data_IF_671412961796
#
_entry.id   IF_671412961796
#
_cell.length_a   1.000
_cell.length_b   1.000
_cell.length_c   1.000
_cell.angle_alpha   90.00
_cell.angle_beta   90.00
_cell.angle_gamma   90.00
#
_symmetry.space_group_name_H-M   'P 1'
#
loop_
_entity.id
_entity.type
_entity.pdbx_description
1 polymer ?
#
# COMPACT_ATOMS: atom_id res chain seq x y z
N UNK A 1 -39.73 -25.76 -29.03
CA UNK A 1 -40.30 -24.98 -29.06
C UNK A 1 -41.18 -24.20 -27.46
N UNK A 2 -40.98 -23.07 -27.81
CA UNK A 2 -41.35 -21.84 -28.69
C UNK A 2 -40.01 -20.64 -27.76
N UNK A 3 -39.90 -19.90 -29.36
CA UNK A 3 -38.47 -18.96 -28.90
C UNK A 3 -39.45 -17.75 -28.53
N UNK A 4 -39.39 -16.71 -28.02
CA UNK A 4 -40.17 -15.24 -27.80
C UNK A 4 -38.84 -14.26 -28.14
N UNK A 5 -39.10 -13.54 -29.39
CA UNK A 5 -38.24 -12.35 -29.79
C UNK A 5 -38.00 -11.32 -28.77
N UNK A 6 -37.04 -10.77 -28.75
CA UNK A 6 -36.89 -9.63 -28.88
C UNK A 6 -36.42 -8.99 -29.48
N UNK A 7 -37.13 -7.56 -29.86
CA UNK A 7 -36.50 -6.77 -31.18
C UNK A 7 -35.39 -5.67 -30.67
N UNK A 8 -34.62 -5.46 -31.54
CA UNK A 8 -33.85 -4.29 -31.28
C UNK A 8 -34.83 -2.70 -31.52
N UNK A 9 -34.36 -1.88 -30.69
CA UNK A 9 -34.39 -0.71 -30.69
C UNK A 9 -32.98 0.37 -30.21
N UNK A 10 -32.99 0.77 -31.59
CA UNK A 10 -31.41 2.05 -31.84
C UNK A 10 -31.89 2.94 -31.75
N UNK A 11 -32.33 3.65 -30.96
CA UNK A 11 -32.07 5.09 -30.23
C UNK A 11 -30.98 5.46 -29.37
N UNK A 12 -29.83 6.43 -29.65
CA UNK A 12 -30.02 7.89 -30.49
C UNK A 12 -29.01 8.69 -29.66
N UNK A 13 -27.56 8.53 -30.04
CA UNK A 13 -26.66 9.63 -28.73
C UNK A 13 -26.98 11.03 -29.28
N UNK A 14 -27.00 12.07 -28.53
CA UNK A 14 -26.48 13.84 -28.54
C UNK A 14 -25.03 13.27 -28.18
N UNK A 15 -24.27 14.20 -29.21
CA UNK A 15 -22.52 14.37 -29.17
C UNK A 15 -23.16 15.54 -28.38
N UNK A 16 -22.18 15.10 -27.05
CA UNK A 16 -21.91 16.29 -26.19
C UNK A 16 -19.74 16.85 -26.29
N UNK A 17 -20.06 17.67 -26.97
CA UNK A 17 -19.16 19.26 -27.07
C UNK A 17 -18.65 19.50 -25.82
N UNK A 18 -17.01 19.13 -25.10
CA UNK A 18 -16.60 19.61 -24.17
C UNK A 18 -15.29 20.69 -24.84
N UNK A 19 -15.14 21.69 -24.51
CA UNK A 19 -14.41 22.68 -24.44
C UNK A 19 -13.15 22.48 -23.62
N UNK A 20 -11.99 22.41 -24.38
CA UNK A 20 -10.64 22.39 -24.38
C UNK A 20 -10.29 23.48 -23.61
N UNK A 21 -10.58 23.87 -22.05
CA UNK A 21 -10.04 24.89 -21.35
C UNK A 21 -8.27 24.25 -20.72
N UNK A 22 -7.61 25.33 -20.95
CA UNK A 22 -5.71 24.93 -20.78
C UNK A 22 -5.77 24.62 -19.12
N UNK A 23 -4.61 23.73 -19.31
CA UNK A 23 -3.95 23.62 -17.61
C UNK A 23 -3.36 25.40 -17.73
N UNK A 24 -3.53 26.18 -17.26
CA UNK A 24 -2.02 26.70 -16.68
C UNK A 24 -1.21 26.37 -15.83
N UNK A 25 0.01 26.12 -15.91
CA UNK A 25 1.16 26.31 -15.06
C UNK A 25 1.10 27.38 -14.15
N UNK A 26 0.24 27.13 -12.73
CA UNK A 26 1.18 27.93 -11.70
C UNK A 26 1.45 26.43 -10.37
N UNK A 27 2.61 26.61 -10.32
CA UNK A 27 3.26 26.15 -9.00
C UNK A 27 3.27 26.60 -7.78
N UNK A 28 2.29 26.28 -6.84
CA UNK A 28 2.38 26.92 -5.55
C UNK A 28 3.86 26.99 -5.44
N UNK A 29 4.37 28.26 -4.79
CA UNK A 29 5.32 28.66 -4.17
C UNK A 29 4.40 28.66 -2.49
N UNK A 30 5.30 27.52 -1.63
CA UNK A 30 4.76 27.68 -0.12
C UNK A 30 4.92 26.28 0.62
N UNK A 31 6.09 25.57 0.52
CA UNK A 31 6.35 24.56 1.58
C UNK A 31 7.10 25.70 2.53
N UNK A 32 6.17 26.36 3.42
CA UNK A 32 7.15 26.80 4.91
C UNK A 32 7.29 25.74 5.32
N UNK A 33 8.82 25.66 5.69
CA UNK A 33 9.12 24.45 6.68
C UNK A 33 8.64 24.99 8.29
N UNK A 34 7.57 24.94 8.88
CA UNK A 34 7.35 24.83 10.30
C UNK A 34 8.20 24.32 11.12
N UNK A 35 9.17 25.44 11.56
CA UNK A 35 10.22 25.28 12.31
C UNK A 35 10.54 25.84 13.88
N UNK A 36 9.23 25.48 14.39
CA UNK A 36 8.80 25.94 15.97
C UNK A 36 8.05 24.80 16.58
N UNK A 37 8.65 24.16 17.98
CA UNK A 37 9.88 24.23 18.67
C UNK A 37 8.63 24.04 19.81
N UNK A 38 9.64 23.12 20.67
CA UNK A 38 9.61 23.05 22.22
C UNK A 38 9.06 21.67 22.73
N UNK A 39 9.91 21.16 23.59
CA UNK A 39 9.37 19.81 23.99
C UNK A 39 10.56 19.13 25.01
N UNK A 40 11.03 19.96 26.04
CA UNK A 40 12.22 19.38 26.85
C UNK A 40 11.83 18.64 27.26
N UNK A 41 13.20 17.45 27.14
CA UNK A 41 13.67 16.25 28.10
C UNK A 41 15.01 16.81 29.00
N UNK A 42 15.21 16.34 30.21
CA UNK A 42 16.28 16.59 31.29
C UNK A 42 16.85 15.71 30.23
N UNK A 43 18.55 16.46 30.16
CA UNK A 43 19.54 15.80 29.86
C UNK A 43 20.47 15.26 31.00
N UNK A 44 20.24 13.68 31.23
CA UNK A 44 21.18 12.91 31.78
C UNK A 44 22.49 13.12 31.42
N UNK A 45 23.33 13.42 32.29
CA UNK A 45 24.58 13.74 32.24
C UNK A 45 25.20 12.36 31.88
N UNK A 46 26.09 11.58 31.23
CA UNK A 46 27.05 10.64 30.60
C UNK A 46 28.29 11.67 30.15
N UNK A 47 29.20 11.79 31.45
CA UNK A 47 30.19 11.92 31.24
C UNK A 47 31.51 11.80 30.41
N UNK A 48 32.27 12.08 29.58
CA UNK A 48 33.78 11.95 29.58
C UNK A 48 34.18 10.56 28.66
N UNK A 49 35.03 11.06 28.08
CA UNK A 49 35.82 10.34 26.37
C UNK A 49 36.15 11.18 25.34
N UNK A 50 37.23 11.87 25.52
CA UNK A 50 38.29 12.47 24.03
C UNK A 50 38.87 11.28 23.78
N UNK A 51 39.12 11.09 22.54
CA UNK A 51 40.19 10.63 21.62
C UNK A 51 39.40 9.52 20.91
N UNK A 52 39.40 9.56 19.28
CA UNK A 52 40.54 9.10 18.19
C UNK A 52 39.93 9.32 17.02
N UNK A 53 40.76 9.65 16.15
CA UNK A 53 40.68 10.04 14.81
C UNK A 53 39.51 9.15 13.90
N UNK A 54 38.27 9.03 13.73
CA UNK A 54 37.62 8.23 12.70
C UNK A 54 38.66 7.97 11.69
N UNK A 55 38.89 6.76 11.26
CA UNK A 55 39.59 5.49 10.69
C UNK A 55 38.02 5.29 9.98
N UNK A 56 38.13 5.39 8.35
CA UNK A 56 36.96 5.05 7.74
C UNK A 56 37.23 3.95 7.78
N UNK A 57 37.81 2.78 7.82
CA UNK A 57 38.03 1.46 7.96
C UNK A 57 37.55 0.95 8.99
N UNK A 58 36.92 1.99 9.92
CA UNK A 58 36.28 1.14 11.13
C UNK A 58 34.84 1.14 11.01
N UNK A 59 34.69 -0.63 11.50
CA UNK A 59 33.34 -1.18 11.43
C UNK A 59 32.04 -0.38 11.62
N UNK A 60 31.07 0.10 10.53
CA UNK A 60 29.30 0.61 10.87
C UNK A 60 28.90 -0.40 11.24
N UNK A 61 29.15 -1.51 11.76
CA UNK A 61 28.24 -1.89 12.08
C UNK A 61 27.10 -2.53 12.87
N UNK A 62 27.16 -1.10 13.77
CA UNK A 62 26.05 -0.68 14.85
C UNK A 62 25.90 0.70 14.91
N UNK A 63 25.62 1.41 13.43
CA UNK A 63 24.68 2.53 13.64
C UNK A 63 23.05 2.11 13.13
N UNK A 64 22.53 2.74 14.47
CA UNK A 64 20.93 2.27 14.07
C UNK A 64 20.18 3.36 12.98
N UNK A 65 20.85 4.13 12.08
CA UNK A 65 20.45 5.01 11.27
C UNK A 65 20.99 4.57 9.85
N UNK A 66 21.33 3.38 10.04
CA UNK A 66 21.88 2.63 8.48
C UNK A 66 21.16 1.70 8.13
N UNK A 67 20.57 1.04 7.20
CA UNK A 67 20.25 -0.02 6.54
C UNK A 67 21.23 -1.31 6.57
N UNK A 68 21.70 -1.44 7.59
CA UNK A 68 22.61 -3.05 7.28
C UNK A 68 22.22 -4.23 8.42
N UNK A 69 21.95 -5.43 7.25
CA UNK A 69 21.11 -6.31 8.20
C UNK A 69 22.36 -7.27 8.50
N UNK A 70 22.45 -8.49 9.09
CA UNK A 70 23.25 -9.21 8.81
C UNK A 70 22.56 -10.82 9.95
N UNK A 71 22.97 -11.73 9.50
CA UNK A 71 22.59 -13.52 9.82
C UNK A 71 21.37 -13.56 10.75
N UNK A 72 21.45 -12.54 11.81
CA UNK A 72 20.28 -12.22 12.84
C UNK A 72 19.08 -11.53 12.63
N UNK A 73 19.19 -11.30 11.35
CA UNK A 73 17.82 -10.13 10.78
C UNK A 73 17.19 -10.34 9.60
N UNK A 74 16.03 -10.17 9.21
CA UNK A 74 15.51 -10.41 8.01
C UNK A 74 15.97 -9.34 6.85
N UNK A 75 16.82 -8.58 7.15
CA UNK A 75 17.32 -7.33 5.87
C UNK A 75 18.68 -8.22 5.52
N UNK A 76 18.23 -8.97 4.28
CA UNK A 76 19.60 -8.88 3.23
C UNK A 76 19.51 -7.95 2.29
N UNK A 77 20.57 -7.22 2.78
CA UNK A 77 20.60 -5.57 1.59
C UNK A 77 21.08 -6.49 -0.09
N UNK A 78 20.37 -6.11 -1.07
CA UNK A 78 20.92 -6.85 -2.67
C UNK A 78 22.18 -5.97 -2.74
N UNK A 79 23.19 -6.63 -2.23
CA UNK A 79 24.82 -6.35 -2.53
C UNK A 79 25.50 -6.15 -1.40
N UNK A 80 25.83 -6.80 -0.37
CA UNK A 80 27.16 -7.13 0.48
C UNK A 80 28.41 -7.34 0.17
N UNK A 81 29.48 -6.42 -0.21
CA UNK A 81 30.58 -6.32 -0.42
C UNK A 81 31.58 -7.20 0.27
N UNK A 82 30.74 -8.19 0.93
CA UNK A 82 31.47 -9.17 2.20
C UNK A 82 31.44 -11.02 1.67
N UNK A 83 31.21 -11.38 3.15
CA UNK A 83 31.58 -12.45 2.90
C UNK A 83 30.44 -14.02 1.99
N UNK A 84 29.05 -12.83 1.94
CA UNK A 84 27.50 -12.61 1.20
C UNK A 84 28.49 -12.84 -0.53
N UNK A 85 29.46 -12.58 -1.12
CA UNK A 85 29.61 -12.05 -2.29
C UNK A 85 29.05 -13.45 -3.30
N UNK A 86 28.25 -12.88 -3.98
CA UNK A 86 27.48 -14.30 -5.27
C UNK A 86 28.28 -13.47 -5.94
N UNK A 87 28.26 -14.66 -7.14
CA UNK A 87 29.79 -14.42 -8.28
C UNK A 87 28.66 -13.86 -9.04
N UNK A 88 28.83 -12.84 -9.71
CA UNK A 88 28.12 -11.87 -11.03
C UNK A 88 27.72 -13.05 -11.89
N UNK A 89 28.29 -14.13 -12.18
CA UNK A 89 27.99 -15.19 -13.59
C UNK A 89 27.11 -16.11 -12.40
N UNK A 90 27.19 -16.74 -11.41
CA UNK A 90 25.83 -17.12 -10.75
C UNK A 90 24.40 -16.49 -10.88
N UNK A 91 24.61 -15.15 -10.45
CA UNK A 91 23.48 -14.21 -10.61
C UNK A 91 22.43 -14.11 -11.96
N UNK A 92 23.94 -14.26 -12.99
CA UNK A 92 23.49 -14.01 -14.60
C UNK A 92 22.63 -15.84 -14.24
N UNK A 93 23.46 -16.53 -14.61
CA UNK A 93 22.92 -18.00 -14.44
C UNK A 93 21.24 -18.45 -13.98
N UNK A 94 21.42 -17.79 -12.86
CA UNK A 94 19.98 -18.04 -11.93
C UNK A 94 19.15 -16.89 -12.85
N UNK A 95 19.14 -15.80 -13.51
CA UNK A 95 18.91 -14.79 -14.33
C UNK A 95 18.38 -15.20 -15.44
N UNK A 96 19.31 -15.80 -15.81
CA UNK A 96 19.23 -17.13 -17.40
C UNK A 96 17.80 -18.06 -17.09
N UNK A 97 17.75 -18.68 -16.00
CA UNK A 97 16.94 -19.90 -15.96
C UNK A 97 15.58 -19.28 -15.58
N UNK A 98 15.24 -18.33 -14.60
CA UNK A 98 14.30 -17.42 -14.62
C UNK A 98 13.37 -16.85 -16.56
N UNK A 99 14.70 -16.76 -16.59
CA UNK A 99 13.98 -16.83 -18.39
C UNK A 99 14.22 -15.00 -18.99
N UNK A 100 13.48 -14.81 -20.05
CA UNK A 100 13.23 -13.63 -20.83
C UNK A 100 13.23 -12.44 -19.49
N UNK A 101 13.83 -10.99 -19.63
CA UNK A 101 13.84 -9.98 -18.80
C UNK A 101 12.50 -9.75 -18.66
N UNK A 102 11.48 -9.92 -19.58
CA UNK A 102 10.17 -9.66 -19.71
C UNK A 102 9.09 -10.37 -19.05
N UNK A 103 9.51 -12.18 -18.68
CA UNK A 103 8.91 -12.97 -18.11
C UNK A 103 9.50 -12.74 -16.60
N UNK A 104 10.50 -12.32 -16.25
CA UNK A 104 11.05 -12.10 -14.67
C UNK A 104 10.49 -10.71 -14.41
N UNK A 105 10.42 -9.75 -15.47
CA UNK A 105 9.72 -8.54 -14.57
C UNK A 105 8.68 -9.03 -14.44
N UNK A 106 7.55 -9.96 -15.27
CA UNK A 106 6.45 -10.05 -14.79
C UNK A 106 6.18 -10.73 -13.48
N UNK A 107 7.33 -11.60 -13.40
CA UNK A 107 7.56 -12.58 -12.21
C UNK A 107 8.02 -11.72 -10.64
N UNK A 108 8.92 -10.83 -11.15
CA UNK A 108 9.36 -9.75 -9.78
C UNK A 108 8.80 -8.91 -10.22
N UNK A 109 7.62 -8.25 -11.07
CA UNK A 109 6.80 -6.89 -11.56
C UNK A 109 6.56 -6.48 -9.88
N UNK A 110 6.86 -6.63 -8.84
CA UNK A 110 5.45 -7.21 -8.08
C UNK A 110 6.59 -5.45 -6.81
N UNK A 111 6.46 -4.72 -7.85
CA UNK A 111 6.76 -3.24 -6.86
C UNK A 111 5.77 -3.09 -6.01
N UNK A 112 6.36 -2.62 -4.88
CA UNK A 112 5.56 -1.63 -3.70
C UNK A 112 4.38 -0.53 -4.51
N UNK A 113 3.68 -0.85 -3.92
CA UNK A 113 2.21 0.54 -4.33
C UNK A 113 2.91 1.94 -3.60
N UNK A 114 2.96 2.83 -4.49
CA UNK A 114 3.74 4.25 -4.56
C UNK A 114 2.46 4.96 -3.51
N UNK A 115 3.08 5.50 -2.40
CA UNK A 115 2.67 6.25 -1.41
C UNK A 115 1.50 7.07 -2.13
N UNK A 116 1.68 7.65 -3.29
CA UNK A 116 0.64 8.43 -3.35
C UNK A 116 0.02 7.63 -4.70
N UNK A 117 -0.41 6.48 -4.92
CA UNK A 117 -0.94 5.36 -5.64
C UNK A 117 -2.02 5.07 -4.23
N UNK A 118 -1.07 4.88 -2.96
CA UNK A 118 -2.15 4.37 -1.78
C UNK A 118 -2.91 5.37 -1.34
N UNK A 119 -2.69 6.31 -1.31
CA UNK A 119 -3.24 7.19 -0.96
C UNK A 119 -4.56 7.76 -1.85
N UNK A 120 -4.41 7.86 -3.22
CA UNK A 120 -5.23 7.60 -4.43
C UNK A 120 -6.40 6.48 -4.11
N UNK A 121 -5.84 5.39 -3.82
CA UNK A 121 -6.80 4.23 -3.78
C UNK A 121 -7.53 4.54 -2.19
N UNK A 122 -7.17 4.48 -1.46
CA UNK A 122 -7.63 5.16 0.04
C UNK A 122 -8.60 6.23 0.02
N UNK A 123 -8.22 7.19 -0.73
CA UNK A 123 -9.04 8.10 -1.12
C UNK A 123 -10.20 7.69 -2.51
N UNK A 124 -9.97 6.73 -2.91
CA UNK A 124 -11.28 6.49 -4.25
C UNK A 124 -12.13 5.59 -3.21
N UNK A 125 -11.92 4.73 -2.22
CA UNK A 125 -12.81 4.03 -1.58
C UNK A 125 -13.70 4.72 -0.03
N UNK A 126 -13.28 6.13 -0.38
CA UNK A 126 -13.92 7.44 0.69
C UNK A 126 -13.20 7.68 1.65
N UNK A 127 -12.12 7.24 2.21
CA UNK A 127 -11.25 7.00 3.54
C UNK A 127 -10.68 8.74 3.62
N UNK A 128 -11.23 9.13 4.88
CA UNK A 128 -10.73 10.40 4.87
C UNK A 128 -9.38 10.72 5.51
N UNK A 129 -8.40 10.89 4.56
CA UNK A 129 -7.09 11.07 4.80
C UNK A 129 -6.75 12.46 5.50
N UNK A 130 -7.33 13.48 6.02
CA UNK A 130 -7.34 14.46 7.10
C UNK A 130 -7.62 13.66 7.97
N UNK A 131 -8.63 12.83 7.97
CA UNK A 131 -8.99 12.50 10.17
C UNK A 131 -7.86 12.42 10.88
N UNK A 132 -8.12 12.62 12.14
CA UNK A 132 -7.08 12.67 12.91
C UNK A 132 -7.42 11.78 14.35
N UNK A 133 -7.26 11.27 15.25
CA UNK A 133 -7.92 10.49 16.46
C UNK A 133 -6.89 9.80 17.40
N UNK A 134 -7.65 8.67 17.85
CA UNK A 134 -6.57 7.58 18.83
C UNK A 134 -7.94 6.32 19.09
N UNK A 135 -7.82 5.05 18.34
CA UNK A 135 -6.44 4.84 17.80
C UNK A 135 -6.10 6.54 16.03
N UNK A 136 -5.27 6.12 15.65
CA UNK A 136 -4.40 6.67 14.32
C UNK A 136 -5.55 6.16 13.36
N UNK A 137 -6.12 7.23 12.64
CA UNK A 137 -7.02 6.81 11.65
C UNK A 137 -6.19 6.44 10.43
N UNK A 138 -6.71 6.14 9.35
CA UNK A 138 -5.84 5.54 8.15
C UNK A 138 -4.85 6.36 7.44
N UNK A 139 -5.21 7.62 7.48
CA UNK A 139 -4.68 8.88 7.03
C UNK A 139 -3.49 9.07 7.62
N UNK A 140 -3.69 9.68 9.01
CA UNK A 140 -2.72 9.47 9.97
C UNK A 140 -1.21 8.35 10.52
N UNK A 141 -1.44 7.16 9.76
CA UNK A 141 -1.14 5.95 9.98
C UNK A 141 -0.03 6.07 8.53
N UNK A 142 -0.87 6.53 7.28
CA UNK A 142 -0.16 6.79 6.25
C UNK A 142 0.77 7.85 6.30
N UNK A 143 0.50 9.11 6.91
CA UNK A 143 1.62 10.13 7.16
C UNK A 143 2.94 9.88 8.01
N UNK A 144 2.73 9.03 9.24
CA UNK A 144 3.68 8.96 10.04
C UNK A 144 4.45 7.46 10.32
N UNK A 145 3.49 6.67 8.81
CA UNK A 145 4.14 5.70 8.44
C UNK A 145 5.29 5.94 7.52
N UNK A 146 5.39 7.20 6.28
CA UNK A 146 6.17 7.00 5.50
C UNK A 146 7.69 6.44 5.28
N UNK A 147 8.31 6.38 6.45
CA UNK A 147 9.61 6.05 6.70
C UNK A 147 9.73 4.60 6.39
N UNK A 148 9.09 3.83 6.90
CA UNK A 148 8.58 2.29 7.11
C UNK A 148 7.92 1.97 5.55
N UNK A 149 7.15 2.73 5.19
CA UNK A 149 6.63 2.76 3.57
C UNK A 149 8.29 2.96 2.34
N UNK A 150 8.91 3.48 3.23
CA UNK A 150 9.82 3.85 2.05
C UNK A 150 10.28 4.81 1.03
N UNK A 151 8.99 6.13 1.81
CA UNK A 151 8.74 7.45 0.90
C UNK A 151 10.33 7.95 1.23
N UNK A 152 10.62 8.93 -0.35
CA UNK A 152 11.70 9.56 -0.71
C UNK A 152 12.03 10.20 0.14
N UNK A 153 13.89 9.84 0.55
CA UNK A 153 14.28 11.25 1.01
C UNK A 153 15.19 12.13 0.29
N UNK A 154 14.59 13.08 0.14
CA UNK A 154 15.15 14.01 -0.67
C UNK A 154 16.41 14.50 -0.21
N UNK A 155 17.09 14.75 0.82
CA UNK A 155 17.88 15.23 1.40
C UNK A 155 19.36 14.07 1.33
N UNK A 156 19.12 12.85 1.45
CA UNK A 156 19.89 12.32 0.93
C UNK A 156 19.90 11.68 -0.78
N UNK A 157 18.87 12.07 -1.19
CA UNK A 157 18.52 11.86 -2.43
C UNK A 157 18.37 10.45 -2.98
N UNK A 158 17.58 9.81 -2.10
CA UNK A 158 16.86 8.71 -2.20
C UNK A 158 15.73 8.86 -2.70
N UNK A 159 15.52 8.20 -4.10
CA UNK A 159 14.05 7.89 -4.45
C UNK A 159 13.06 7.18 -3.57
N UNK A 160 11.83 7.00 -3.62
CA UNK A 160 10.57 6.29 -3.29
C UNK A 160 11.60 4.88 -3.50
N UNK A 161 10.92 3.57 -2.29
CA UNK A 161 11.34 2.83 -2.63
C UNK A 161 10.34 1.98 -3.18
N UNK A 162 10.64 1.02 -4.28
CA UNK A 162 9.68 0.43 -5.23
C UNK A 162 9.89 -0.95 -4.52
N UNK A 163 10.64 -2.02 -3.77
CA UNK A 163 10.83 -3.10 -3.42
C UNK A 163 9.54 -3.17 -1.88
N UNK A 164 9.01 -4.15 -1.80
CA UNK A 164 8.65 -4.18 -0.58
C UNK A 164 9.46 -4.66 0.45
N UNK A 165 9.45 -3.87 1.86
CA UNK A 165 10.31 -4.62 2.68
C UNK A 165 8.87 -5.43 3.48
N UNK A 166 9.33 -5.91 4.74
CA UNK A 166 8.43 -6.94 5.33
C UNK A 166 7.70 -5.16 6.12
N UNK A 167 8.57 -4.50 6.97
CA UNK A 167 7.88 -3.34 7.70
C UNK A 167 7.05 -2.42 6.50
N UNK A 168 7.30 -2.54 5.47
CA UNK A 168 6.51 -1.70 4.66
C UNK A 168 4.90 -2.35 4.29
N UNK A 169 4.91 -3.87 4.08
CA UNK A 169 4.02 -4.74 4.04
C UNK A 169 3.28 -4.88 5.23
N UNK A 170 3.67 -5.01 6.22
CA UNK A 170 3.67 -4.53 7.77
C UNK A 170 2.55 -3.00 7.68
N UNK A 171 2.80 -2.37 7.75
CA UNK A 171 2.68 -1.18 7.83
C UNK A 171 1.44 -0.98 6.64
N UNK A 172 1.02 -1.73 5.28
CA UNK A 172 0.26 -1.27 4.49
C UNK A 172 -1.24 -2.00 5.47
N UNK A 173 -0.54 -2.87 6.02
CA UNK A 173 -1.47 -3.97 6.46
C UNK A 173 -2.44 -3.37 7.40
N UNK A 174 -1.65 -2.48 8.46
CA UNK A 174 -2.22 -1.80 9.58
C UNK A 174 -3.16 -0.39 8.78
N UNK A 175 -2.63 0.15 7.51
CA UNK A 175 -3.35 1.38 7.18
C UNK A 175 -4.36 0.71 6.06
N UNK A 176 -4.58 -0.93 5.75
CA UNK A 176 -6.16 -0.73 5.31
C UNK A 176 -6.91 -1.41 6.61
N UNK A 177 -6.29 -2.18 7.65
CA UNK A 177 -7.13 -2.23 8.39
C UNK A 177 -7.52 -1.07 9.19
N UNK A 178 -6.90 -0.46 9.76
CA UNK A 178 -7.61 1.50 9.90
C UNK A 178 -8.81 1.57 9.00
N UNK A 179 -8.19 1.89 7.67
CA UNK A 179 -9.12 2.33 6.43
C UNK A 179 -10.88 1.20 6.31
N UNK A 180 -10.83 0.49 6.90
CA UNK A 180 -11.36 -0.56 6.39
C UNK A 180 -13.28 -0.26 7.09
N UNK A 181 -12.70 0.06 8.44
CA UNK A 181 -14.59 0.96 8.56
C UNK A 181 -14.74 1.67 7.78
N UNK A 182 -14.23 3.08 7.63
CA UNK A 182 -14.22 3.65 6.33
C UNK A 182 -15.14 3.45 5.05
N UNK A 183 -13.62 2.32 4.49
CA UNK A 183 -14.01 1.82 3.16
C UNK A 183 -15.75 0.85 3.18
N UNK A 184 -15.88 0.38 3.93
CA UNK A 184 -17.51 -0.46 4.48
C UNK A 184 -18.30 0.29 4.67
N UNK A 185 -18.68 1.64 5.14
CA UNK A 185 -19.21 2.40 5.73
C UNK A 185 -19.57 2.91 4.07
N UNK A 186 -18.36 3.24 3.37
CA UNK A 186 -18.48 4.09 2.20
C UNK A 186 -19.21 3.22 0.40
N UNK A 187 -18.80 2.01 0.99
CA UNK A 187 -18.84 0.65 0.00
C UNK A 187 -19.82 1.30 -1.43
N UNK A 188 -21.40 1.45 -0.47
CA UNK A 188 -23.04 1.49 -1.23
C UNK A 188 -22.44 3.01 -2.20
N UNK A 189 -21.64 4.08 -1.55
CA UNK A 189 -21.73 5.17 -2.16
C UNK A 189 -20.36 5.85 -3.24
N UNK A 190 -19.73 4.26 -3.32
CA UNK A 190 -18.25 4.38 -3.76
C UNK A 190 -18.85 4.55 -5.66
N UNK A 191 -18.59 5.26 -6.44
CA UNK A 191 -19.21 5.19 -8.10
C UNK A 191 -18.48 4.06 -8.70
N UNK A 192 -17.42 3.80 -8.67
CA UNK A 192 -16.68 3.08 -9.34
C UNK A 192 -17.24 1.46 -9.16
N UNK A 193 -17.31 1.68 -7.82
CA UNK A 193 -18.49 0.40 -7.43
C UNK A 193 -19.71 -0.11 -7.78
N UNK A 194 -20.51 0.56 -8.53
CA UNK A 194 -21.69 0.51 -8.11
C UNK A 194 -21.73 -0.36 -9.71
N UNK A 195 -23.03 -1.10 -9.51
CA UNK A 195 -23.34 -2.10 -10.18
C UNK A 195 -24.64 -1.26 -10.84
N UNK A 196 -24.54 -1.27 -12.31
CA UNK A 196 -25.61 -0.69 -13.21
C UNK A 196 -26.50 0.95 -11.87
N UNK A 197 -25.07 1.54 -11.72
CA UNK A 197 -25.64 2.92 -10.69
C UNK A 197 -26.33 2.31 -9.55
N UNK A 198 -26.56 1.18 -8.99
CA UNK A 198 -26.72 0.76 -7.42
C UNK A 198 -25.71 0.59 -6.81
N UNK A 199 -25.86 1.52 -5.87
CA UNK A 199 -24.44 1.06 -4.78
C UNK A 199 -24.30 -0.32 -4.10
N UNK A 200 -23.46 -0.78 -3.97
CA UNK A 200 -23.50 -2.33 -3.39
C UNK A 200 -22.40 -2.17 -1.57
N UNK A 201 -23.76 -2.81 -0.82
CA UNK A 201 -23.13 -3.28 0.43
C UNK A 201 -21.39 -4.58 0.25
N UNK A 202 -21.01 -4.18 0.96
CA UNK A 202 -19.35 -4.83 1.39
C UNK A 202 -19.97 -6.07 1.80
N UNK A 203 -20.92 -6.45 3.19
CA UNK A 203 -21.37 -7.75 3.80
C UNK A 203 -23.24 -7.32 3.35
N UNK A 204 -24.30 -8.50 3.20
CA UNK A 204 -25.48 -8.75 3.57
C UNK A 204 -25.72 -8.77 4.77
N UNK A 205 -27.11 -8.95 4.97
CA UNK A 205 -27.89 -9.18 6.70
C UNK A 205 -27.04 -10.19 7.49
N UNK A 206 -26.57 -11.25 6.70
CA UNK A 206 -26.25 -12.73 7.04
C UNK A 206 -24.55 -12.80 7.61
N UNK A 207 -24.32 -11.27 7.38
CA UNK A 207 -22.42 -10.64 7.36
C UNK A 207 -21.51 -11.71 6.53
N UNK A 208 -21.81 -11.93 4.89
CA UNK A 208 -21.76 -12.46 3.68
C UNK A 208 -21.10 -11.51 3.17
N UNK A 209 -20.33 -11.76 2.56
CA UNK A 209 -19.61 -11.04 1.88
C UNK A 209 -20.15 -10.86 0.67
N UNK A 210 -20.11 -10.11 -0.50
CA UNK A 210 -20.98 -9.83 -1.40
C UNK A 210 -19.74 -10.04 -2.58
N UNK A 211 -20.21 -10.38 -3.33
CA UNK A 211 -19.03 -11.18 -4.57
C UNK A 211 -18.63 -9.62 -5.60
N UNK A 212 -19.59 -8.97 -5.89
CA UNK A 212 -19.55 -8.06 -6.61
C UNK A 212 -18.51 -6.81 -5.79
N UNK A 213 -18.81 -6.83 -4.16
CA UNK A 213 -18.17 -5.71 -3.47
C UNK A 213 -16.67 -6.10 -3.69
N UNK A 214 -16.46 -7.60 -3.61
CA UNK A 214 -15.34 -8.50 -3.61
C UNK A 214 -14.44 -7.61 -4.30
N UNK A 215 -15.18 -8.03 -5.74
CA UNK A 215 -14.59 -7.75 -6.86
C UNK A 215 -13.85 -6.44 -7.37
N UNK A 216 -15.05 -5.29 -6.90
CA UNK A 216 -14.74 -4.03 -7.05
C UNK A 216 -13.48 -3.73 -6.23
N UNK A 217 -13.05 -4.43 -4.68
CA UNK A 217 -12.46 -4.12 -4.03
C UNK A 217 -10.96 -4.57 -4.21
N UNK A 218 -11.02 -5.95 -4.99
CA UNK A 218 -9.97 -6.24 -5.64
C UNK A 218 -9.56 -6.32 -6.91
N UNK A 219 -10.08 -5.17 -7.66
CA UNK A 219 -9.85 -4.69 -9.10
C UNK A 219 -10.38 -5.38 -10.05
N UNK A 220 -10.61 -6.78 -10.02
CA UNK A 220 -10.65 -8.21 -10.52
C UNK A 220 -11.88 -8.85 -10.50
N UNK A 221 -12.52 -9.45 -10.87
CA UNK A 221 -13.67 -10.35 -11.00
C UNK A 221 -13.19 -11.34 -9.38
N UNK A 222 -14.52 -11.59 -8.74
CA UNK A 222 -14.10 -12.02 -7.33
C UNK A 222 -14.36 -13.80 -7.75
N UNK A 223 -13.50 -15.13 -7.73
CA UNK A 223 -13.99 -15.87 -7.65
C UNK A 223 -14.81 -16.66 -6.41
N UNK A 224 -15.05 -17.62 -6.53
CA UNK A 224 -15.40 -18.28 -5.18
C UNK A 224 -14.83 -18.49 -4.15
N UNK A 225 -13.31 -18.94 -4.19
CA UNK A 225 -12.53 -18.74 -3.37
C UNK A 225 -12.49 -17.63 -2.68
N UNK A 226 -12.04 -16.30 -3.52
CA UNK A 226 -12.31 -15.02 -2.30
C UNK A 226 -13.14 -14.70 -1.73
N UNK A 227 -14.37 -15.05 -1.94
CA UNK A 227 -15.58 -14.89 -0.95
C UNK A 227 -15.33 -15.50 -0.20
N UNK A 228 -15.27 -17.22 -0.31
CA UNK A 228 -14.68 -17.73 0.74
C UNK A 228 -13.80 -17.48 1.39
N UNK A 229 -12.51 -17.58 1.10
CA UNK A 229 -11.55 -16.52 2.29
C UNK A 229 -12.09 -15.45 2.96
N UNK A 230 -12.90 -14.41 2.17
CA UNK A 230 -13.46 -13.54 3.22
C UNK A 230 -14.48 -13.72 4.19
N UNK A 231 -15.47 -14.31 4.03
CA UNK A 231 -16.30 -15.43 4.91
C UNK A 231 -16.01 -16.34 5.53
N UNK A 232 -14.93 -17.24 5.61
CA UNK A 232 -14.24 -17.54 6.39
C UNK A 232 -13.24 -16.63 8.03
N UNK A 233 -12.84 -15.15 6.75
CA UNK A 233 -11.98 -14.43 7.87
C UNK A 233 -13.74 -13.49 8.93
N UNK A 234 -14.68 -13.29 8.19
CA UNK A 234 -15.74 -12.50 9.27
C UNK A 234 -16.07 -13.98 9.66
N UNK A 235 -16.06 -15.20 10.50
CA UNK A 235 -16.79 -16.14 10.86
C UNK A 235 -15.66 -16.47 11.94
N UNK A 236 -14.24 -16.20 11.74
CA UNK A 236 -13.33 -16.71 12.59
C UNK A 236 -12.96 -15.89 14.22
N UNK A 237 -13.67 -14.21 13.99
CA UNK A 237 -13.42 -14.09 15.04
C UNK A 237 -14.14 -13.65 16.22
N UNK A 238 -13.88 -13.80 17.26
CA UNK A 238 -14.94 -13.44 18.54
C UNK A 238 -15.36 -12.15 18.77
N UNK A 239 -15.56 -10.91 17.48
CA UNK A 239 -16.15 -9.86 17.58
C UNK A 239 -16.51 -9.95 15.88
N UNK A 240 -17.55 -9.84 15.51
CA UNK A 240 -18.05 -9.81 14.32
C UNK A 240 -17.34 -8.34 13.20
N UNK A 241 -17.62 -7.43 14.06
CA UNK A 241 -17.50 -6.05 13.15
C UNK A 241 -16.24 -6.13 12.97
N UNK A 242 -15.13 -6.32 13.79
CA UNK A 242 -13.36 -6.37 13.45
C UNK A 242 -13.34 -7.91 12.96
N UNK A 243 -13.89 -8.70 12.68
CA UNK A 243 -13.70 -9.60 11.74
C UNK A 243 -14.32 -9.46 10.22
N UNK A 244 -14.72 -8.58 10.11
CA UNK A 244 -15.72 -7.51 9.24
C UNK A 244 -14.11 -6.70 8.38
N UNK A 245 -13.62 -5.91 9.11
CA UNK A 245 -12.43 -5.16 9.09
C UNK A 245 -11.34 -5.96 8.34
N UNK A 246 -10.66 -6.81 9.49
CA UNK A 246 -10.04 -7.61 8.82
C UNK A 246 -9.99 -8.81 7.57
N UNK A 247 -11.46 -8.82 7.12
CA UNK A 247 -11.69 -9.54 5.76
C UNK A 247 -11.33 -8.69 4.69
N UNK A 248 -11.87 -7.47 4.70
CA UNK A 248 -11.49 -6.28 3.69
C UNK A 248 -10.19 -6.18 3.50
N UNK A 249 -9.50 -5.78 5.26
CA UNK A 249 -8.19 -5.25 5.08
C UNK A 249 -7.03 -6.60 4.16
N UNK A 250 -7.28 -7.46 4.74
CA UNK A 250 -6.73 -8.65 3.98
C UNK A 250 -6.71 -8.87 2.65
N UNK A 251 -8.19 -9.00 1.65
CA UNK A 251 -8.53 -8.54 0.76
C UNK A 251 -7.65 -7.61 0.09
N UNK A 252 -7.77 -6.08 0.67
CA UNK A 252 -6.93 -5.33 -0.08
C UNK A 252 -5.54 -5.21 0.23
N UNK A 253 -5.02 -6.08 0.80
CA UNK A 253 -3.65 -6.06 0.88
C UNK A 253 -3.55 -6.88 0.15
N UNK A 254 -4.11 -8.44 0.02
CA UNK A 254 -3.65 -9.96 -1.33
C UNK A 254 -3.83 -8.97 -2.48
N UNK A 255 -4.63 -7.54 -2.84
CA UNK A 255 -5.15 -7.29 -4.17
C UNK A 255 -4.06 -6.13 -4.44
N UNK A 256 -2.86 -5.56 -3.21
CA UNK A 256 -1.60 -4.94 -3.43
C UNK A 256 -0.33 -5.22 -3.53
N UNK A 257 -0.28 -6.48 -2.84
CA UNK A 257 0.88 -7.46 -2.54
C UNK A 257 1.03 -7.94 -3.64
N UNK A 258 2.22 -8.39 -4.66
CA UNK A 258 1.84 -9.47 -5.64
C UNK A 258 1.98 -11.06 -4.52
N UNK A 259 1.14 -11.73 -4.67
CA UNK A 259 1.33 -13.39 -4.16
C UNK A 259 0.74 -14.33 -5.10
#
# INVERSE_FOLDING_TARGET
>A
MTMKNMHWMLLGAPLLLAVATGCGSELPSGLEVNTKGGGDNPVGTIGGGADDDDDPTNDTSNQPAETAGGEGNTFNHMGGLGDDYVDPFEVLEQREEEGPPEIRARLHSCQKLQIRALRNTLAAFGVDLAATGNPDPAGELLDKGADALGAANYASRTGEARTWTNSGATKLQDIFVMAAPEIITNMPNVEHCQVDGVGIEMFDENDSCNPDAVSCLIGKPATEEHVAICNQAVMTGSDIDKSKQIAVASLLAGAHTCE
#
